data_IF_558470516714
#
_entry.id   IF_558470516714
#
_cell.length_a   1.000
_cell.length_b   1.000
_cell.length_c   1.000
_cell.angle_alpha   90.00
_cell.angle_beta   90.00
_cell.angle_gamma   90.00
#
_symmetry.space_group_name_H-M   'P 1'
#
loop_
_entity.id
_entity.type
_entity.pdbx_description
1 polymer ?
#
# COMPACT_ATOMS: atom_id res chain seq x y z
N UNK A 1 23.98 5.46 27.67
CA UNK A 1 23.55 4.43 26.44
C UNK A 1 21.89 5.03 25.89
N UNK A 2 21.66 4.77 24.66
CA UNK A 2 20.57 4.99 24.23
C UNK A 2 19.80 4.25 23.99
N UNK A 3 18.40 3.25 24.48
CA UNK A 3 17.27 2.83 24.44
C UNK A 3 16.29 3.45 23.59
N UNK A 4 16.08 2.35 22.41
CA UNK A 4 15.07 2.68 21.79
C UNK A 4 13.39 1.66 22.44
N UNK A 5 12.64 2.21 23.40
CA UNK A 5 11.78 1.15 23.82
C UNK A 5 10.04 1.30 23.33
N UNK A 6 9.57 0.29 22.64
CA UNK A 6 8.43 0.17 22.48
C UNK A 6 7.12 0.02 23.55
N UNK A 7 6.11 0.95 23.50
CA UNK A 7 4.87 0.47 24.56
C UNK A 7 4.43 -0.52 24.65
N UNK A 8 4.28 -1.02 22.74
CA UNK A 8 3.18 -1.84 22.10
C UNK A 8 1.78 -0.82 21.77
N UNK A 9 0.60 -1.64 21.51
CA UNK A 9 -0.69 -0.75 21.32
C UNK A 9 -1.35 -0.57 22.32
N UNK A 10 -1.05 -0.64 23.35
CA UNK A 10 -1.78 -0.69 25.04
C UNK A 10 -1.52 0.63 25.57
N UNK A 11 -0.75 1.52 25.01
CA UNK A 11 -0.41 2.72 26.00
C UNK A 11 0.77 2.18 27.12
N UNK A 12 0.64 2.85 27.98
CA UNK A 12 1.69 2.71 29.09
C UNK A 12 1.87 0.85 29.20
N UNK A 13 0.53 -0.08 29.67
CA UNK A 13 0.28 -1.03 30.04
C UNK A 13 0.81 -2.36 28.80
N UNK A 14 1.08 -1.74 27.52
CA UNK A 14 1.54 -2.75 26.95
C UNK A 14 3.11 -2.75 27.19
N UNK A 15 3.57 -2.29 27.86
CA UNK A 15 5.31 -2.53 28.09
C UNK A 15 5.47 -4.02 28.72
N UNK A 16 6.49 -4.07 27.86
CA UNK A 16 7.10 -5.63 28.60
C UNK A 16 7.77 -5.59 29.85
N UNK A 17 7.58 -6.47 30.67
CA UNK A 17 8.74 -6.91 32.04
C UNK A 17 9.84 -6.20 31.85
N UNK A 18 10.79 -6.62 30.94
CA UNK A 18 12.15 -6.34 30.58
C UNK A 18 12.07 -4.22 30.51
N UNK A 19 11.18 -3.82 29.52
CA UNK A 19 10.92 -2.91 29.19
C UNK A 19 11.05 -1.65 30.44
N UNK A 20 10.20 -2.09 31.38
CA UNK A 20 10.14 -1.88 32.37
C UNK A 20 11.09 -1.50 33.59
N UNK A 21 11.61 -3.07 33.53
CA UNK A 21 13.13 -2.99 34.54
C UNK A 21 14.01 -2.12 33.92
N UNK A 22 14.23 -1.83 32.76
CA UNK A 22 15.37 -0.82 31.90
C UNK A 22 14.98 0.49 31.93
N UNK A 23 13.46 1.11 31.78
CA UNK A 23 12.95 2.46 32.22
C UNK A 23 13.43 2.78 33.50
N UNK A 24 13.09 2.20 34.31
CA UNK A 24 13.76 2.36 35.89
C UNK A 24 15.05 2.84 36.06
N UNK A 25 15.68 2.46 35.72
CA UNK A 25 17.11 2.42 35.92
C UNK A 25 17.50 4.01 34.92
N UNK A 26 17.11 4.04 33.62
CA UNK A 26 17.31 5.45 32.79
C UNK A 26 17.19 6.66 34.04
N UNK A 27 18.46 7.25 33.78
CA UNK A 27 18.94 8.57 34.04
C UNK A 27 17.78 9.64 33.25
N UNK A 28 17.23 9.59 32.45
CA UNK A 28 16.28 10.39 31.44
C UNK A 28 15.48 9.32 31.00
N UNK A 29 14.33 9.71 30.99
CA UNK A 29 13.09 9.36 30.07
C UNK A 29 12.20 10.21 29.06
N UNK A 30 12.97 10.20 27.82
CA UNK A 30 12.04 10.74 26.63
C UNK A 30 10.36 9.75 25.96
N UNK A 31 9.29 10.68 25.93
CA UNK A 31 8.41 10.21 25.18
C UNK A 31 7.72 10.54 24.20
N UNK A 32 8.04 10.07 23.06
CA UNK A 32 7.66 10.95 21.63
C UNK A 32 5.77 10.63 21.55
N UNK A 33 5.30 11.88 20.77
CA UNK A 33 4.26 12.24 21.45
C UNK A 33 3.82 12.78 19.46
N UNK A 34 4.52 11.97 18.19
CA UNK A 34 3.87 12.40 17.15
C UNK A 34 3.70 11.35 16.68
N UNK A 35 4.64 10.48 16.11
CA UNK A 35 3.68 8.88 15.48
C UNK A 35 2.38 8.40 15.87
N UNK A 36 1.80 8.38 17.06
CA UNK A 36 0.80 7.78 17.74
C UNK A 36 0.72 8.50 18.98
N UNK A 37 -1.03 8.60 19.26
CA UNK A 37 -1.44 9.71 20.11
C UNK A 37 -1.38 8.77 21.79
N UNK A 38 -0.51 8.88 22.48
CA UNK A 38 -0.19 8.64 23.59
C UNK A 38 -0.86 9.56 24.72
N UNK A 39 -2.40 9.13 25.19
CA UNK A 39 -2.70 10.09 25.94
C UNK A 39 -2.13 10.35 27.20
N UNK A 40 -2.61 11.49 27.86
CA UNK A 40 -2.07 12.14 29.07
C UNK A 40 -2.05 11.17 30.21
N UNK A 41 -2.93 10.29 29.95
CA UNK A 41 -3.01 9.46 30.75
C UNK A 41 -2.43 8.03 30.90
N UNK A 42 -2.36 7.85 29.23
CA UNK A 42 -1.01 7.02 29.45
C UNK A 42 0.45 7.29 29.87
N UNK A 43 0.66 8.80 29.80
CA UNK A 43 2.05 9.53 30.47
C UNK A 43 2.04 9.61 31.68
N UNK A 44 0.76 10.11 32.41
CA UNK A 44 0.55 10.04 33.94
C UNK A 44 0.45 8.16 34.89
N UNK A 45 0.27 7.40 33.93
CA UNK A 45 0.44 6.17 34.01
C UNK A 45 1.83 5.50 33.75
N UNK A 46 2.74 6.42 32.85
CA UNK A 46 3.64 5.41 32.78
C UNK A 46 4.60 6.42 34.07
N UNK A 47 4.44 7.53 33.92
CA UNK A 47 4.70 7.90 34.86
C UNK A 47 4.92 7.62 36.73
N UNK A 48 3.69 7.31 36.79
CA UNK A 48 3.45 6.46 38.03
C UNK A 48 4.19 5.09 38.13
N UNK A 49 3.93 4.43 37.28
CA UNK A 49 4.73 2.83 36.73
C UNK A 49 6.21 3.37 37.41
N UNK A 50 6.78 4.33 37.09
CA UNK A 50 8.13 4.01 37.05
C UNK A 50 9.06 4.97 38.11
N UNK A 51 7.58 5.84 38.74
CA UNK A 51 8.76 6.49 39.78
C UNK A 51 9.13 7.64 39.20
N UNK A 52 8.80 8.12 38.34
CA UNK A 52 9.66 9.33 37.63
C UNK A 52 9.05 10.07 36.42
N UNK A 53 8.98 11.16 36.45
CA UNK A 53 8.52 12.26 35.70
C UNK A 53 9.23 11.78 34.01
N UNK A 54 8.85 11.76 33.11
CA UNK A 54 8.92 11.62 31.84
C UNK A 54 9.14 12.57 30.90
N UNK A 55 9.55 12.75 30.40
CA UNK A 55 9.92 13.88 29.16
C UNK A 55 8.98 13.60 27.74
N UNK A 56 7.97 14.40 27.62
CA UNK A 56 7.12 14.27 26.50
C UNK A 56 7.82 15.16 25.26
N UNK A 57 8.25 14.55 24.05
CA UNK A 57 8.82 15.12 22.56
C UNK A 57 8.25 15.35 21.99
N UNK A 58 8.58 16.14 20.80
CA UNK A 58 8.08 16.47 19.50
C UNK A 58 8.69 16.11 18.32
N UNK A 59 8.34 15.35 17.71
CA UNK A 59 8.57 15.31 15.83
C UNK A 59 10.01 16.06 15.93
N UNK A 60 10.55 17.81 16.14
CA UNK A 60 11.34 18.11 15.69
C UNK A 60 12.72 17.80 16.45
N UNK A 61 12.38 17.65 17.88
CA UNK A 61 13.10 16.92 18.97
C UNK A 61 13.99 15.78 18.42
N UNK A 62 13.06 14.61 18.34
CA UNK A 62 13.98 13.71 18.01
C UNK A 62 14.94 13.37 16.46
N UNK A 63 14.19 13.85 15.40
CA UNK A 63 14.90 14.34 14.43
C UNK A 63 16.25 15.19 14.27
N UNK A 64 16.22 15.75 15.43
CA UNK A 64 17.75 16.81 15.76
C UNK A 64 18.22 15.84 16.14
N UNK A 65 18.24 15.23 17.35
CA UNK A 65 18.25 13.97 18.15
C UNK A 65 19.57 14.19 18.97
N UNK A 66 19.98 15.81 18.87
CA UNK A 66 21.48 15.98 19.45
C UNK A 66 21.51 15.79 21.12
N UNK A 67 20.48 16.14 21.68
CA UNK A 67 20.33 15.92 23.71
C UNK A 67 20.34 14.82 24.06
N UNK A 68 19.47 13.40 22.75
CA UNK A 68 19.47 12.23 23.60
C UNK A 68 21.19 11.73 23.06
N UNK A 69 21.43 11.90 21.79
CA UNK A 69 23.00 11.50 21.76
C UNK A 69 23.92 12.16 22.19
N UNK A 70 23.92 13.11 23.28
CA UNK A 70 24.54 14.16 23.84
C UNK A 70 24.50 13.15 25.16
N UNK A 71 23.81 13.25 25.79
CA UNK A 71 22.65 12.48 27.15
C UNK A 71 23.41 11.28 27.07
N UNK A 72 23.36 10.78 25.85
CA UNK A 72 23.33 8.95 26.08
C UNK A 72 24.83 8.49 25.90
N UNK A 73 25.93 9.72 25.96
CA UNK A 73 27.76 9.44 25.95
C UNK A 73 28.12 8.92 27.27
N UNK A 74 26.76 9.96 28.39
CA UNK A 74 27.18 9.87 30.00
C UNK A 74 26.30 8.80 31.00
N UNK A 75 25.42 8.89 30.35
CA UNK A 75 24.02 8.64 30.85
C UNK A 75 23.16 7.32 29.89
N UNK A 76 22.30 6.54 31.19
CA UNK A 76 21.26 5.98 30.21
C UNK A 76 19.89 6.59 29.96
N UNK A 77 19.54 6.65 28.55
CA UNK A 77 19.05 7.32 27.58
C UNK A 77 17.27 6.69 27.02
N UNK A 78 16.53 6.90 27.58
CA UNK A 78 15.51 6.09 26.91
C UNK A 78 14.95 6.85 25.93
N UNK A 79 14.08 6.54 24.66
CA UNK A 79 13.66 6.94 23.96
C UNK A 79 12.08 6.14 23.45
N UNK A 80 10.49 6.46 24.18
CA UNK A 80 9.96 5.77 24.54
C UNK A 80 8.77 6.05 23.49
N UNK A 81 8.64 4.89 22.62
CA UNK A 81 7.71 4.88 21.39
C UNK A 81 5.87 4.08 21.66
N UNK A 82 5.52 4.44 20.82
CA UNK A 82 3.94 4.15 20.83
C UNK A 82 4.03 2.50 19.91
N UNK A 83 3.98 1.62 20.10
CA UNK A 83 4.23 0.41 19.30
C UNK A 83 5.52 -0.26 19.68
N UNK A 84 5.96 -0.52 18.29
CA UNK A 84 7.61 -0.99 18.22
C UNK A 84 8.18 0.76 17.38
N UNK A 85 9.42 0.50 18.24
CA UNK A 85 10.43 1.56 18.11
C UNK A 85 10.96 1.98 16.81
N UNK A 86 10.95 0.92 15.84
CA UNK A 86 11.37 0.83 14.72
C UNK A 86 10.49 0.47 13.52
N UNK A 87 9.65 0.01 14.18
CA UNK A 87 8.63 -0.23 12.83
C UNK A 87 7.31 0.80 12.43
N UNK A 88 7.59 1.42 11.17
CA UNK A 88 7.12 2.66 10.85
C UNK A 88 7.14 4.64 11.55
N UNK A 89 8.65 3.98 11.63
CA UNK A 89 8.73 5.62 12.72
C UNK A 89 10.33 5.62 11.90
N UNK A 90 10.59 6.94 12.19
CA UNK A 90 11.87 7.87 11.79
C UNK A 90 13.57 7.34 12.44
N UNK A 91 12.76 6.54 13.63
CA UNK A 91 13.61 6.14 14.30
C UNK A 91 15.39 5.06 14.03
N UNK A 92 14.88 5.27 12.81
CA UNK A 92 15.82 3.84 12.74
C UNK A 92 17.27 5.05 11.99
N UNK A 93 16.97 6.04 11.52
CA UNK A 93 18.08 7.09 11.30
C UNK A 93 19.02 7.51 12.58
N UNK A 94 18.17 7.50 13.63
CA UNK A 94 18.76 8.28 15.22
C UNK A 94 19.84 7.12 15.81
N UNK A 95 19.19 5.85 15.13
CA UNK A 95 19.70 4.53 15.79
C UNK A 95 21.12 4.22 15.14
N UNK A 96 20.99 4.50 13.93
CA UNK A 96 22.35 4.92 12.81
C UNK A 96 23.25 5.95 13.16
N UNK A 97 22.69 7.17 13.66
CA UNK A 97 23.68 7.95 14.31
C UNK A 97 24.47 7.54 15.12
N UNK A 98 23.61 7.31 16.28
CA UNK A 98 24.11 6.59 17.71
C UNK A 98 25.04 5.94 17.12
N UNK A 99 25.07 4.61 16.70
CA UNK A 99 25.98 3.97 15.96
C UNK A 99 27.55 4.90 15.28
N UNK A 100 26.87 5.35 14.41
CA UNK A 100 28.72 6.17 13.92
C UNK A 100 29.36 7.12 15.06
N UNK A 101 28.34 7.46 16.13
CA UNK A 101 29.07 8.13 17.22
C UNK A 101 29.44 7.19 18.10
N UNK A 102 29.54 6.03 18.13
CA UNK A 102 30.19 4.94 19.20
C UNK A 102 29.33 5.19 20.06
N UNK A 103 27.93 5.81 20.56
CA UNK A 103 26.99 5.01 21.32
C UNK A 103 26.20 4.03 21.66
N UNK A 104 26.67 3.09 22.58
CA UNK A 104 25.84 2.32 22.59
C UNK A 104 24.14 1.97 22.32
N UNK A 105 23.67 1.53 21.62
CA UNK A 105 22.04 1.34 21.90
C UNK A 105 21.43 -0.15 21.65
N UNK A 106 20.50 -0.15 22.01
CA UNK A 106 19.59 -1.49 22.75
C UNK A 106 18.34 -0.84 22.20
N UNK A 107 17.52 -1.91 21.61
CA UNK A 107 15.98 -2.22 21.38
C UNK A 107 15.17 -3.01 22.16
N UNK A 108 14.04 -2.32 22.55
CA UNK A 108 13.60 -3.38 23.18
C UNK A 108 11.78 -3.00 22.43
N UNK A 109 11.71 -4.05 21.90
CA UNK A 109 10.82 -4.43 21.02
C UNK A 109 9.06 -4.79 21.75
N UNK A 110 8.26 -4.31 20.79
CA UNK A 110 6.88 -4.42 21.16
C UNK A 110 6.11 -4.50 19.97
N UNK A 111 4.73 -4.59 20.93
CA UNK A 111 3.63 -5.55 19.24
C UNK A 111 3.26 -3.56 18.93
N UNK A 112 3.67 -3.65 17.62
CA UNK A 112 3.50 -2.87 16.10
C UNK A 112 2.01 -3.07 16.30
N UNK A 113 1.45 -1.52 15.69
CA UNK A 113 0.16 -1.49 15.51
C UNK A 113 0.17 -1.76 13.87
N UNK A 114 0.94 -1.85 13.07
CA UNK A 114 0.99 -2.67 11.80
C UNK A 114 0.76 -4.18 11.71
N UNK A 115 1.66 -4.47 12.35
CA UNK A 115 1.16 -6.54 12.43
C UNK A 115 -0.01 -6.70 13.37
N UNK A 116 -0.76 -5.78 14.58
CA UNK A 116 -1.98 -6.06 14.69
C UNK A 116 -3.27 -6.02 13.97
N UNK A 117 -2.79 -4.76 13.33
CA UNK A 117 -4.20 -4.38 12.49
C UNK A 117 -4.31 -5.71 11.80
N UNK A 118 -3.11 -6.27 11.33
CA UNK A 118 -3.22 -7.34 10.29
C UNK A 118 -3.96 -8.53 10.52
N UNK A 119 -3.22 -8.79 12.02
CA UNK A 119 -4.01 -9.75 12.87
C UNK A 119 -5.64 -9.85 13.34
N UNK A 120 -5.47 -8.60 13.74
CA UNK A 120 -7.24 -8.28 13.48
C UNK A 120 -8.37 -8.20 12.31
N UNK A 121 -7.85 -7.80 11.25
CA UNK A 121 -8.00 -8.10 9.99
C UNK A 121 -8.62 -9.19 9.49
N UNK A 122 -8.39 -10.45 10.35
CA UNK A 122 -8.15 -11.88 9.46
C UNK A 122 -7.61 -12.02 7.95
N UNK A 123 -6.90 -11.01 7.54
CA UNK A 123 -6.26 -11.16 6.34
C UNK A 123 -4.82 -12.20 6.70
N UNK A 124 -4.74 -12.71 5.15
CA UNK A 124 -3.03 -13.18 5.45
C UNK A 124 -1.98 -12.30 5.22
N UNK A 125 -1.24 -12.51 6.26
CA UNK A 125 -0.16 -11.27 6.05
C UNK A 125 0.80 -11.52 5.28
N UNK A 126 1.09 -12.89 4.56
CA UNK A 126 1.51 -13.19 3.38
C UNK A 126 1.16 -12.68 2.08
N UNK A 127 0.25 -12.19 2.13
CA UNK A 127 -0.68 -11.64 1.05
C UNK A 127 -0.65 -10.08 1.28
N UNK A 128 0.16 -8.90 1.94
CA UNK A 128 0.11 -7.82 2.00
C UNK A 128 1.37 -7.21 1.06
N UNK A 129 1.68 -6.44 0.14
CA UNK A 129 2.17 -5.64 -0.79
C UNK A 129 2.83 -4.65 0.12
N UNK A 130 2.79 -4.03 -0.76
CA UNK A 130 3.26 -2.24 -0.26
C UNK A 130 2.50 -1.23 0.58
N UNK A 131 2.87 -1.40 1.81
CA UNK A 131 2.35 -0.40 2.79
C UNK A 131 2.34 1.04 2.37
N UNK A 132 1.81 1.67 3.23
CA UNK A 132 1.49 3.24 2.69
C UNK A 132 1.01 3.93 3.58
N UNK A 133 1.25 5.33 3.94
CA UNK A 133 0.34 6.28 4.51
C UNK A 133 -0.03 7.71 3.41
N UNK A 134 -0.83 7.67 4.26
CA UNK A 134 -2.15 8.71 3.45
C UNK A 134 -2.41 9.68 4.65
N UNK A 135 -1.67 10.81 3.19
CA UNK A 135 -1.35 12.43 4.70
C UNK A 135 -2.73 12.99 3.63
N UNK A 136 -3.20 13.90 4.31
CA UNK A 136 -4.33 15.06 3.94
C UNK A 136 -4.10 15.96 3.03
N UNK A 137 -2.71 16.14 2.44
CA UNK A 137 -2.11 16.73 1.31
C UNK A 137 -2.40 15.96 -0.44
N UNK A 138 -3.16 16.58 -1.56
CA UNK A 138 -3.48 15.94 -2.16
C UNK A 138 -3.07 14.84 -3.22
N UNK A 139 -1.67 15.12 -3.02
CA UNK A 139 -0.51 14.71 -3.81
C UNK A 139 -0.18 13.15 -3.26
N UNK A 140 -0.65 12.88 -1.88
CA UNK A 140 -0.68 11.83 -1.77
C UNK A 140 -1.39 10.63 -1.43
N UNK A 141 -2.87 11.49 -2.03
CA UNK A 141 -3.76 10.29 -2.59
C UNK A 141 -3.55 9.08 -3.86
N UNK A 142 -2.77 9.99 -4.78
CA UNK A 142 -2.18 9.95 -6.07
C UNK A 142 -1.01 8.66 -5.77
N UNK A 143 -0.42 8.97 -4.95
CA UNK A 143 0.69 7.95 -4.31
C UNK A 143 -0.22 6.53 -3.79
N UNK A 144 -1.32 6.78 -2.70
CA UNK A 144 -1.50 5.59 -2.51
C UNK A 144 -2.08 4.63 -3.56
N UNK A 145 -3.07 5.42 -4.42
CA UNK A 145 -3.74 4.93 -5.87
C UNK A 145 -2.81 4.10 -6.44
N UNK A 146 -1.91 4.75 -7.20
CA UNK A 146 -0.81 3.99 -7.52
C UNK A 146 -0.32 2.88 -7.15
N UNK A 147 -0.61 2.40 -5.62
CA UNK A 147 0.37 1.72 -4.66
C UNK A 147 -0.67 1.06 -4.66
N UNK A 148 -1.55 1.07 -4.14
CA UNK A 148 -3.05 0.04 -4.23
C UNK A 148 -3.35 -0.84 -5.60
N UNK A 149 -3.27 0.20 -7.32
CA UNK A 149 -2.85 -0.46 -8.34
C UNK A 149 -1.63 -1.30 -8.63
N UNK A 150 -0.91 -1.21 -7.97
CA UNK A 150 0.52 -2.02 -7.99
C UNK A 150 -0.18 -3.68 -7.26
N UNK A 151 -0.16 -2.78 -6.26
CA UNK A 151 -0.53 -4.41 -5.16
C UNK A 151 -1.91 -5.48 -5.97
N UNK A 152 -2.74 -4.68 -5.98
CA UNK A 152 -4.25 -5.57 -6.73
C UNK A 152 -3.90 -5.73 -8.15
N UNK A 153 -2.91 -5.75 -8.81
CA UNK A 153 -2.02 -6.06 -9.93
C UNK A 153 -1.37 -7.83 -9.54
N UNK A 154 -0.66 -7.51 -8.48
CA UNK A 154 -0.31 -9.38 -7.72
C UNK A 154 -1.46 -9.61 -6.95
N UNK A 155 -2.29 -9.00 -6.62
CA UNK A 155 -3.19 -9.88 -6.27
C UNK A 155 -3.12 -9.80 -4.37
N UNK A 156 -2.65 -8.75 -4.21
CA UNK A 156 -2.61 -7.90 -3.05
C UNK A 156 -2.65 -7.36 -1.95
N UNK A 157 -2.74 -7.49 -0.66
CA UNK A 157 -3.68 -6.28 0.19
C UNK A 157 -2.66 -5.17 0.24
N UNK A 158 -3.40 -3.94 0.88
CA UNK A 158 -2.66 -3.06 0.76
C UNK A 158 -2.96 -2.16 2.05
N UNK A 159 -2.44 -2.68 2.89
CA UNK A 159 -2.16 -1.65 4.38
C UNK A 159 -2.04 -0.12 3.71
N UNK A 160 -2.84 0.95 4.59
CA UNK A 160 -2.94 2.45 4.18
C UNK A 160 -3.19 3.01 5.56
N UNK A 161 -1.84 3.36 6.31
CA UNK A 161 -1.88 4.07 7.85
C UNK A 161 -2.48 5.58 7.35
N UNK A 162 -3.31 5.91 8.36
CA UNK A 162 -3.93 7.48 8.13
C UNK A 162 -2.83 8.47 8.72
N UNK A 163 -2.46 9.56 8.63
CA UNK A 163 -1.99 10.51 8.98
C UNK A 163 -2.25 10.98 10.39
N UNK A 164 -1.15 11.27 11.53
CA UNK A 164 -1.87 11.51 12.78
C UNK A 164 -0.76 12.56 12.60
N UNK A 165 -1.67 13.69 13.60
CA UNK A 165 -0.67 15.53 13.57
C UNK A 165 -1.15 15.57 14.96
N UNK A 166 -0.03 16.08 15.74
CA UNK A 166 -0.75 16.47 16.87
C UNK A 166 0.57 17.98 16.84
N UNK A 167 0.09 19.49 16.68
CA UNK A 167 1.33 20.41 17.05
C UNK A 167 0.51 21.03 18.41
N UNK A 168 1.70 21.40 19.54
CA UNK A 168 1.52 22.22 20.63
C UNK A 168 0.59 23.57 20.42
N UNK A 169 0.05 23.92 19.13
CA UNK A 169 -0.70 25.02 19.04
C UNK A 169 -1.94 24.53 19.32
N UNK A 170 -2.26 23.26 18.64
CA UNK A 170 -3.67 22.37 18.38
C UNK A 170 -3.95 21.70 20.03
N UNK A 171 -5.14 21.95 20.56
CA UNK A 171 -5.58 21.31 21.67
C UNK A 171 -6.05 19.48 21.33
N UNK A 172 -6.25 19.36 20.69
CA UNK A 172 -6.69 18.04 19.69
C UNK A 172 -5.76 17.74 18.56
N UNK A 173 -5.30 16.15 18.76
CA UNK A 173 -4.77 15.60 17.46
C UNK A 173 -5.68 15.49 16.77
N UNK A 174 -5.12 15.90 15.63
CA UNK A 174 -5.84 15.61 14.22
C UNK A 174 -5.73 13.66 13.90
N UNK A 175 -6.34 13.23 13.00
CA UNK A 175 -6.49 11.67 12.41
C UNK A 175 -7.38 12.12 11.53
N UNK A 176 -6.67 11.53 10.27
CA UNK A 176 -7.61 11.50 9.00
C UNK A 176 -8.27 10.58 9.18
N UNK A 177 -9.45 10.89 8.93
CA UNK A 177 -10.97 9.72 9.11
C UNK A 177 -10.36 8.88 7.68
N UNK A 178 -11.34 8.00 8.05
CA UNK A 178 -11.75 6.95 6.54
C UNK A 178 -12.46 7.30 5.35
N UNK A 179 -13.71 8.47 5.89
CA UNK A 179 -14.46 8.88 4.88
C UNK A 179 -13.32 9.77 3.94
N UNK A 180 -12.63 10.98 4.47
CA UNK A 180 -11.83 11.89 3.66
C UNK A 180 -10.64 10.56 3.23
N UNK A 181 -10.28 9.50 3.43
CA UNK A 181 -9.40 8.43 2.67
C UNK A 181 -10.26 7.72 1.44
N UNK A 182 -10.87 7.33 1.77
CA UNK A 182 -11.96 7.30 0.54
C UNK A 182 -12.25 7.65 -0.27
N UNK A 183 -12.44 9.16 -0.01
CA UNK A 183 -13.35 9.81 -1.18
C UNK A 183 -11.99 10.37 -1.98
N UNK A 184 -10.96 10.63 -1.38
CA UNK A 184 -9.74 10.98 -1.74
C UNK A 184 -9.62 9.75 -2.78
N UNK A 185 -9.30 8.87 -2.56
CA UNK A 185 -8.92 7.85 -3.74
C UNK A 185 -10.31 7.38 -4.95
N UNK A 186 -11.38 7.87 -4.32
CA UNK A 186 -12.49 8.14 -5.62
C UNK A 186 -12.02 8.86 -6.44
N UNK A 187 -11.47 10.05 -5.99
CA UNK A 187 -11.30 11.32 -6.74
C UNK A 187 -9.73 11.22 -7.76
N UNK A 188 -9.11 10.70 -7.12
CA UNK A 188 -8.26 9.70 -7.84
C UNK A 188 -8.67 8.70 -9.13
N UNK A 189 -9.48 8.01 -8.60
CA UNK A 189 -10.13 6.70 -9.78
C UNK A 189 -10.56 7.80 -10.88
N UNK A 190 -11.20 9.01 -10.55
CA UNK A 190 -11.99 9.38 -11.68
C UNK A 190 -11.12 10.28 -12.59
N UNK A 191 -10.05 10.94 -11.59
CA UNK A 191 -8.65 11.40 -12.55
C UNK A 191 -7.79 9.97 -13.22
N UNK A 192 -8.04 8.90 -12.90
CA UNK A 192 -6.99 7.99 -13.57
C UNK A 192 -7.78 6.92 -14.12
N UNK A 193 -8.84 6.49 -13.97
CA UNK A 193 -9.69 5.73 -14.58
C UNK A 193 -8.99 4.03 -14.66
N UNK A 194 -8.56 3.44 -13.98
CA UNK A 194 -8.25 2.32 -14.23
C UNK A 194 -8.49 1.35 -13.33
N UNK A 195 -9.65 1.76 -12.79
CA UNK A 195 -10.94 0.79 -11.84
C UNK A 195 -9.98 0.14 -11.12
N UNK A 196 -9.24 0.79 -10.23
CA UNK A 196 -8.16 0.34 -9.12
C UNK A 196 -9.60 0.57 -7.87
N UNK A 197 -10.31 1.83 -7.81
CA UNK A 197 -11.23 1.84 -7.02
C UNK A 197 -12.45 2.50 -6.91
N UNK A 198 -13.25 2.25 -6.42
CA UNK A 198 -14.93 2.16 -6.57
C UNK A 198 -15.53 2.83 -5.70
N UNK A 199 -17.07 2.61 -5.23
CA UNK A 199 -18.21 2.68 -4.41
C UNK A 199 -18.15 0.96 -3.94
N UNK A 200 -17.75 0.22 -4.86
CA UNK A 200 -18.46 -1.58 -5.01
C UNK A 200 -16.67 -1.64 -4.44
N UNK A 201 -15.27 -1.43 -4.21
CA UNK A 201 -14.59 -1.70 -3.63
C UNK A 201 -14.54 -2.35 -2.24
N UNK A 202 -13.96 -3.39 -1.97
CA UNK A 202 -14.19 -3.75 -0.04
C UNK A 202 -13.11 -3.89 0.30
N UNK A 203 -13.44 -2.96 1.53
CA UNK A 203 -12.07 -2.74 2.53
C UNK A 203 -12.46 -2.76 3.49
N UNK A 204 -11.32 -2.79 4.13
CA UNK A 204 -11.89 -3.15 6.44
C UNK A 204 -11.06 -1.51 6.64
N UNK A 205 -11.95 -1.34 7.55
CA UNK A 205 -11.32 0.18 8.53
C UNK A 205 -11.19 -0.73 10.08
N UNK A 206 -9.64 -0.71 10.21
CA UNK A 206 -9.15 -0.29 11.57
C UNK A 206 -9.23 0.19 12.40
N UNK A 207 -9.95 0.76 13.70
CA UNK A 207 -10.29 1.69 14.32
C UNK A 207 -9.23 1.32 15.80
N UNK A 208 -8.35 2.15 16.28
CA UNK A 208 -8.07 2.38 17.48
C UNK A 208 -7.60 0.71 17.75
N UNK A 209 -6.85 -0.12 17.39
CA UNK A 209 -6.67 -0.96 17.34
C UNK A 209 -5.77 -0.97 18.96
N UNK A 210 -5.68 -2.49 19.40
CA UNK A 210 -5.35 -2.18 20.93
C UNK A 210 -5.68 -1.40 21.86
N UNK A 211 -6.83 -0.64 21.66
CA UNK A 211 -7.66 0.04 22.98
C UNK A 211 -8.57 -0.49 23.28
N UNK A 212 -9.54 0.13 24.37
CA UNK A 212 -10.55 -0.78 24.86
C UNK A 212 -12.14 -0.63 24.02
N UNK A 213 -12.17 0.18 23.16
CA UNK A 213 -12.76 0.32 21.72
C UNK A 213 -12.66 0.34 20.37
N UNK A 214 -11.74 -0.70 20.93
CA UNK A 214 -11.32 -0.97 19.24
C UNK A 214 -12.32 -1.85 18.36
N UNK A 215 -12.32 -1.28 16.93
CA UNK A 215 -13.34 -1.56 16.08
C UNK A 215 -12.95 -2.14 14.51
N UNK A 216 -13.33 -3.32 14.50
CA UNK A 216 -12.46 -3.43 12.69
C UNK A 216 -13.83 -3.89 11.78
N UNK A 217 -14.31 -3.01 11.47
CA UNK A 217 -15.32 -2.87 10.20
C UNK A 217 -14.94 -3.19 8.58
N UNK A 218 -15.50 -3.60 8.06
CA UNK A 218 -15.19 -4.61 6.58
C UNK A 218 -17.13 -3.89 6.23
N UNK A 219 -16.13 -3.76 4.51
CA UNK A 219 -17.88 -4.01 4.11
C UNK A 219 -17.03 -2.82 2.31
N UNK A 220 -17.99 -2.99 1.49
CA UNK A 220 -17.89 -1.91 0.64
C UNK A 220 -18.03 -0.73 0.86
N UNK A 221 -16.95 -0.13 0.12
CA UNK A 221 -17.08 1.74 0.73
C UNK A 221 -17.43 3.13 0.45
N UNK A 222 -19.01 2.36 -0.72
CA UNK A 222 -20.24 3.03 -0.22
C UNK A 222 -21.05 2.71 0.96
N UNK A 223 -20.82 1.61 1.22
CA UNK A 223 -21.59 1.38 2.97
C UNK A 223 -20.63 1.94 4.36
N UNK A 224 -19.45 1.53 4.12
CA UNK A 224 -18.30 2.50 5.01
C UNK A 224 -18.67 3.59 5.18
N UNK A 225 -18.69 4.21 3.57
CA UNK A 225 -19.07 5.80 3.96
C UNK A 225 -19.76 6.43 4.78
N UNK A 226 -20.87 5.44 5.25
CA UNK A 226 -22.21 5.80 5.71
C UNK A 226 -22.09 5.47 7.57
N UNK A 227 -20.83 5.05 7.80
CA UNK A 227 -20.53 4.24 9.12
C UNK A 227 -20.03 5.71 9.41
N UNK A 228 -19.91 6.02 11.01
CA UNK A 228 -19.37 6.94 11.83
C UNK A 228 -18.22 5.82 12.63
N UNK A 229 -16.52 6.13 12.30
CA UNK A 229 -15.37 5.45 13.22
C UNK A 229 -15.17 6.33 14.16
N UNK A 230 -15.82 7.16 14.70
CA UNK A 230 -15.60 8.03 15.88
C UNK A 230 -13.98 8.62 15.35
N UNK A 231 -13.15 9.31 16.54
CA UNK A 231 -12.28 9.57 16.60
C UNK A 231 -10.98 8.08 16.64
N UNK A 232 -9.80 8.94 15.71
CA UNK A 232 -8.54 7.93 15.17
C UNK A 232 -7.68 7.12 16.86
N UNK A 233 -6.68 6.77 16.48
CA UNK A 233 -6.05 6.11 15.02
C UNK A 233 -7.10 5.19 14.05
N UNK A 234 -6.94 5.46 12.71
CA UNK A 234 -7.69 4.41 11.85
C UNK A 234 -6.64 4.14 10.71
N UNK A 235 -6.81 2.83 10.17
CA UNK A 235 -5.75 2.58 9.42
C UNK A 235 -7.14 2.04 8.59
N UNK A 236 -6.93 1.82 6.70
CA UNK A 236 -7.27 1.67 5.94
C UNK A 236 -6.79 0.20 5.15
N UNK A 237 -7.81 -1.42 5.16
CA UNK A 237 -7.09 -1.71 4.01
C UNK A 237 -8.01 -2.27 2.60
N UNK A 238 -7.24 -1.72 1.47
CA UNK A 238 -7.86 -2.42 0.23
C UNK A 238 -7.45 -3.84 0.28
N UNK A 239 -8.60 -4.43 -0.11
CA UNK A 239 -8.05 -5.95 -0.23
C UNK A 239 -8.09 -6.18 -1.70
N UNK A 240 -7.13 -7.10 -1.81
CA UNK A 240 -7.15 -7.69 -3.23
C UNK A 240 -7.31 -9.27 -3.48
N UNK A 241 -6.74 -10.19 -4.09
CA UNK A 241 -7.74 -11.20 -4.12
C UNK A 241 -7.63 -12.25 -2.85
N UNK A 242 -8.90 -12.40 -2.56
CA UNK A 242 -9.47 -13.31 -1.38
C UNK A 242 -8.90 -14.97 -1.50
N UNK A 243 -8.37 -15.63 -0.26
CA UNK A 243 -8.64 -16.48 -0.40
C UNK A 243 -10.36 -16.69 0.71
N UNK A 244 -10.74 -18.25 0.21
CA UNK A 244 -11.10 -18.38 1.11
C UNK A 244 -11.88 -18.21 2.42
N UNK A 245 -10.86 -18.69 3.02
CA UNK A 245 -10.31 -18.61 4.67
C UNK A 245 -10.59 -17.11 5.42
N UNK A 246 -9.90 -15.70 4.00
CA UNK A 246 -9.49 -15.06 4.56
C UNK A 246 -11.45 -14.33 4.51
N UNK A 247 -11.83 -14.69 3.31
CA UNK A 247 -13.47 -14.27 3.60
C UNK A 247 -14.13 -14.94 4.32
N UNK A 248 -13.98 -16.15 4.73
CA UNK A 248 -14.68 -16.49 6.17
C UNK A 248 -14.23 -15.49 7.26
N UNK A 249 -12.86 -15.13 7.33
CA UNK A 249 -12.54 -14.98 8.33
C UNK A 249 -13.22 -13.19 8.73
N UNK A 250 -13.47 -12.55 7.23
CA UNK A 250 -13.71 -10.88 7.28
C UNK A 250 -14.82 -11.15 7.63
N UNK A 251 -16.39 -11.98 7.33
CA UNK A 251 -17.48 -12.60 7.77
C UNK A 251 -17.69 -12.79 9.28
N UNK A 252 -16.80 -13.37 10.03
CA UNK A 252 -16.69 -13.66 11.43
C UNK A 252 -16.25 -13.00 12.73
N UNK A 253 -14.75 -12.31 11.82
CA UNK A 253 -14.16 -11.32 12.85
C UNK A 253 -14.00 -10.01 12.80
N UNK A 254 -14.95 -9.47 11.98
CA UNK A 254 -14.89 -8.32 11.71
C UNK A 254 -16.42 -7.73 11.90
N UNK A 255 -16.25 -6.39 12.04
CA UNK A 255 -18.04 -5.82 11.73
C UNK A 255 -18.23 -5.84 10.57
N UNK A 256 -18.78 -7.00 10.15
CA UNK A 256 -18.77 -6.95 8.39
C UNK A 256 -20.47 -6.75 7.79
N UNK A 257 -20.37 -5.18 6.83
CA UNK A 257 -21.70 -5.08 6.29
C UNK A 257 -21.84 -5.65 5.07
N UNK A 258 -20.83 -6.15 4.11
CA UNK A 258 -21.45 -6.66 2.66
C UNK A 258 -20.27 -8.16 2.87
N UNK A 259 -20.61 -8.55 1.42
CA UNK A 259 -20.50 -9.70 0.97
C UNK A 259 -18.72 -8.95 1.39
N UNK A 260 -17.66 -9.93 1.50
CA UNK A 260 -16.25 -9.79 1.09
C UNK A 260 -16.54 -10.26 -0.56
N UNK A 261 -15.57 -9.07 -1.27
CA UNK A 261 -15.70 -9.42 -2.79
C UNK A 261 -14.03 -9.21 -3.06
N UNK A 262 -13.63 -9.99 -4.24
CA UNK A 262 -12.35 -9.43 -4.80
C UNK A 262 -11.81 -8.73 -5.36
N UNK A 263 -11.25 -7.52 -5.32
CA UNK A 263 -11.42 -6.17 -6.22
C UNK A 263 -10.02 -6.45 -7.21
N UNK A 264 -9.22 -7.44 -7.32
CA UNK A 264 -8.29 -7.83 -8.14
C UNK A 264 -8.78 -8.24 -9.45
N UNK A 265 -9.91 -8.93 -9.64
CA UNK A 265 -10.67 -8.90 -11.01
C UNK A 265 -11.26 -7.64 -11.97
N UNK A 266 -11.31 -6.25 -11.05
CA UNK A 266 -11.84 -5.25 -11.64
C UNK A 266 -11.02 -4.42 -12.58
N UNK A 267 -9.81 -4.69 -12.35
CA UNK A 267 -8.63 -4.16 -12.70
C UNK A 267 -8.64 -3.93 -14.33
N UNK A 268 -8.18 -2.39 -15.09
CA UNK A 268 -8.25 -2.17 -15.95
C UNK A 268 -6.37 -2.51 -16.26
N UNK A 269 -6.34 -3.63 -17.08
CA UNK A 269 -4.93 -4.09 -16.67
C UNK A 269 -4.23 -3.35 -18.31
N UNK A 270 -3.04 -2.47 -18.19
CA UNK A 270 -2.67 -1.63 -19.33
C UNK A 270 -2.29 -2.84 -20.38
N UNK A 271 -1.74 -4.23 -20.13
CA UNK A 271 -1.51 -4.97 -21.25
C UNK A 271 -2.60 -5.67 -21.86
N UNK A 272 -3.85 -5.65 -21.01
CA UNK A 272 -4.96 -5.89 -21.62
C UNK A 272 -5.74 -5.27 -22.65
N UNK A 273 -5.80 -3.85 -22.29
CA UNK A 273 -6.12 -2.74 -22.89
C UNK A 273 -5.40 -2.49 -24.79
N UNK A 274 -4.27 -3.14 -23.96
CA UNK A 274 -3.00 -2.85 -25.47
C UNK A 274 -3.64 -4.38 -26.23
N UNK A 275 -3.41 -5.45 -25.91
CA UNK A 275 -3.80 -6.48 -26.88
C UNK A 275 -5.83 -6.26 -27.23
N UNK A 276 -6.54 -5.77 -26.97
CA UNK A 276 -7.93 -5.47 -27.15
C UNK A 276 -7.63 -4.24 -28.28
N UNK A 277 -7.27 -3.18 -28.01
CA UNK A 277 -7.16 -2.06 -29.24
C UNK A 277 -6.27 -2.09 -30.47
N UNK A 278 -5.00 -3.44 -30.26
CA UNK A 278 -4.29 -3.59 -31.69
C UNK A 278 -4.43 -4.71 -32.33
N UNK A 279 -4.86 -6.14 -31.26
CA UNK A 279 -5.41 -7.35 -32.21
C UNK A 279 -6.42 -7.17 -33.32
N UNK A 280 -7.73 -6.25 -33.39
CA UNK A 280 -8.27 -6.20 -34.01
C UNK A 280 -7.65 -5.29 -35.46
N UNK A 281 -6.83 -4.36 -35.09
CA UNK A 281 -5.79 -3.10 -35.81
C UNK A 281 -5.41 -4.61 -36.82
N UNK A 282 -4.47 -5.56 -36.01
CA UNK A 282 -3.19 -5.90 -36.84
C UNK A 282 -4.11 -7.08 -37.76
N UNK A 283 -5.34 -7.68 -37.03
CA UNK A 283 -5.76 -8.72 -38.16
C UNK A 283 -6.64 -7.73 -39.38
N UNK A 284 -7.08 -6.76 -39.24
CA UNK A 284 -7.60 -5.82 -40.74
C UNK A 284 -6.39 -5.76 -41.35
N UNK A 285 -5.16 -5.39 -40.83
CA UNK A 285 -4.00 -5.06 -41.18
C UNK A 285 -3.58 -6.51 -42.04
N UNK A 286 -3.43 -7.45 -41.68
CA UNK A 286 -3.16 -8.24 -42.35
C UNK A 286 -4.10 -8.66 -43.76
N UNK A 287 -5.56 -8.23 -43.30
CA UNK A 287 -6.76 -8.84 -44.42
C UNK A 287 -5.52 -8.02 -45.53
N UNK A 288 -5.99 -6.67 -45.38
CA UNK A 288 -5.45 -5.58 -46.41
C UNK A 288 -4.42 -5.88 -47.09
N UNK A 289 -3.01 -6.18 -46.35
CA UNK A 289 -1.93 -6.74 -46.70
C UNK A 289 -1.73 -7.68 -47.79
N UNK A 290 -2.89 -9.05 -47.26
CA UNK A 290 -3.37 -10.05 -48.34
C UNK A 290 -4.07 -9.56 -49.44
N UNK A 291 -4.82 -8.66 -49.80
CA UNK A 291 -5.16 -8.10 -51.00
C UNK A 291 -4.54 -7.48 -51.60
N UNK A 292 -3.48 -6.24 -51.22
CA UNK A 292 -2.91 -5.57 -51.93
C UNK A 292 -1.72 -6.78 -52.86
N UNK A 293 -1.40 -7.75 -52.38
CA UNK A 293 -0.02 -8.70 -52.52
C UNK A 293 -0.91 -9.34 -53.92
N UNK A 294 -1.98 -9.62 -53.16
CA UNK A 294 -2.89 -10.90 -54.60
C UNK A 294 -3.16 -10.68 -55.86
N UNK A 295 -3.13 -8.58 -55.82
CA UNK A 295 -3.24 -8.16 -57.05
C UNK A 295 -2.06 -7.87 -57.93
N UNK A 296 -0.55 -8.57 -57.78
CA UNK A 296 0.60 -8.37 -58.23
C UNK A 296 1.23 -9.83 -58.93
N UNK A 297 1.75 -9.76 -59.69
CA UNK A 297 2.03 -11.28 -60.48
C UNK A 297 4.01 -11.69 -60.60
N UNK A 298 4.07 -11.37 -58.92
CA UNK A 298 5.52 -12.16 -58.41
C UNK A 298 5.17 -12.78 -57.73
N UNK A 299 5.67 -14.00 -57.50
CA UNK A 299 6.28 -15.15 -56.76
C UNK A 299 6.06 -14.58 -54.97
N UNK A 300 5.32 -14.81 -54.01
CA UNK A 300 5.00 -14.14 -52.67
C UNK A 300 4.88 -15.37 -51.35
N UNK A 301 5.24 -16.54 -52.08
CA UNK A 301 5.48 -17.75 -50.93
C UNK A 301 5.53 -17.46 -49.88
N UNK A 302 6.98 -16.41 -49.60
CA UNK A 302 7.72 -16.07 -48.48
C UNK A 302 6.72 -15.62 -47.50
N UNK A 303 6.19 -14.21 -48.70
CA UNK A 303 5.08 -12.96 -47.86
C UNK A 303 3.80 -13.76 -47.54
N UNK A 304 3.01 -14.49 -47.89
CA UNK A 304 1.88 -15.40 -47.41
C UNK A 304 2.46 -16.38 -46.32
N UNK A 305 3.50 -16.81 -46.09
CA UNK A 305 4.18 -17.14 -45.00
C UNK A 305 4.59 -16.19 -43.55
N UNK A 306 4.70 -15.51 -43.95
CA UNK A 306 4.46 -13.77 -42.98
C UNK A 306 3.89 -13.65 -42.52
N UNK A 307 2.67 -13.79 -43.26
CA UNK A 307 1.51 -12.97 -43.37
C UNK A 307 0.81 -14.45 -41.90
N UNK A 308 0.82 -15.67 -42.03
CA UNK A 308 0.05 -16.51 -41.64
C UNK A 308 0.96 -16.41 -40.21
N UNK A 309 2.29 -16.42 -40.00
CA UNK A 309 2.88 -16.26 -38.63
C UNK A 309 2.56 -15.10 -38.03
N UNK A 310 1.91 -13.92 -38.92
CA UNK A 310 1.50 -12.86 -37.71
C UNK A 310 0.54 -13.44 -37.28
N UNK A 311 -0.89 -13.91 -38.11
CA UNK A 311 -2.14 -14.56 -37.58
C UNK A 311 -1.83 -15.00 -36.50
N UNK A 312 -0.51 -16.21 -36.63
CA UNK A 312 -0.57 -17.15 -35.58
C UNK A 312 -0.38 -16.40 -34.22
N UNK A 313 0.67 -15.33 -34.23
CA UNK A 313 0.86 -14.78 -33.35
C UNK A 313 -0.32 -13.43 -32.50
N UNK A 314 -0.86 -12.89 -33.56
CA UNK A 314 -2.56 -12.56 -32.79
C UNK A 314 -3.52 -13.27 -32.59
N UNK A 315 -3.28 -14.68 -32.81
CA UNK A 315 -4.18 -15.93 -31.89
C UNK A 315 -3.91 -15.48 -30.87
N UNK A 316 -2.46 -16.42 -30.67
CA UNK A 316 -1.66 -16.09 -29.11
C UNK A 316 -1.64 -15.21 -28.30
N UNK A 317 -1.91 -14.04 -29.01
CA UNK A 317 -1.65 -12.70 -28.12
C UNK A 317 -3.35 -12.86 -27.26
N UNK A 318 -4.59 -13.42 -28.05
CA UNK A 318 -5.67 -13.36 -27.82
C UNK A 318 -5.92 -14.72 -26.94
N UNK A 319 -5.43 -15.72 -27.15
CA UNK A 319 -5.25 -16.94 -26.30
C UNK A 319 -4.82 -16.69 -24.74
N UNK A 320 -3.56 -16.14 -24.78
CA UNK A 320 -2.62 -15.37 -23.45
C UNK A 320 -3.53 -14.49 -22.63
N UNK A 321 -4.27 -13.72 -23.97
CA UNK A 321 -5.03 -12.41 -22.79
C UNK A 321 -6.02 -13.39 -22.11
N UNK A 322 -6.69 -14.23 -23.06
CA UNK A 322 -8.02 -15.53 -22.46
C UNK A 322 -7.04 -16.29 -21.07
N UNK A 323 -6.16 -16.52 -21.05
CA UNK A 323 -5.15 -16.93 -19.99
C UNK A 323 -4.90 -16.52 -18.77
N UNK A 324 -5.07 -14.96 -18.85
CA UNK A 324 -4.30 -14.05 -17.56
C UNK A 324 -2.91 -13.73 -17.98
N UNK A 325 -2.12 -14.53 -19.00
CA UNK A 325 -0.94 -14.53 -18.99
C UNK A 325 -0.37 -13.14 -19.97
N UNK A 326 -0.32 -11.75 -19.55
CA UNK A 326 -0.54 -10.51 -19.86
C UNK A 326 0.63 -10.13 -20.83
N UNK A 327 1.77 -10.42 -20.39
CA UNK A 327 2.97 -9.81 -20.94
C UNK A 327 3.61 -10.65 -22.00
N UNK A 328 2.62 -11.89 -22.47
CA UNK A 328 2.92 -12.49 -23.50
C UNK A 328 2.14 -12.61 -24.22
N UNK A 329 0.62 -12.17 -24.01
CA UNK A 329 -0.20 -11.49 -24.95
C UNK A 329 0.19 -10.33 -25.53
N UNK A 330 1.15 -9.20 -25.02
CA UNK A 330 1.55 -8.24 -25.41
C UNK A 330 2.81 -8.26 -25.98
N UNK A 331 3.72 -9.02 -25.76
CA UNK A 331 4.82 -9.73 -26.73
C UNK A 331 4.54 -10.42 -27.76
N UNK A 332 3.38 -11.41 -27.78
CA UNK A 332 2.85 -11.42 -29.64
C UNK A 332 2.39 -10.94 -30.27
N UNK A 333 1.24 -9.64 -29.69
CA UNK A 333 0.58 -9.08 -30.56
C UNK A 333 2.10 -8.00 -30.78
N UNK A 334 3.26 -7.50 -30.29
CA UNK A 334 4.30 -6.23 -30.52
C UNK A 334 4.97 -7.48 -31.85
N UNK A 335 5.14 -8.57 -31.64
CA UNK A 335 5.55 -9.36 -33.09
C UNK A 335 5.03 -9.56 -34.39
N UNK A 336 3.54 -9.67 -34.28
CA UNK A 336 2.49 -9.68 -35.14
C UNK A 336 2.80 -8.38 -35.93
N UNK A 337 2.65 -7.40 -34.94
CA UNK A 337 2.91 -5.81 -35.67
C UNK A 337 4.22 -5.70 -36.72
N UNK A 338 5.15 -5.96 -35.88
CA UNK A 338 6.53 -6.44 -36.44
C UNK A 338 6.57 -7.07 -37.80
N UNK A 339 6.19 -8.21 -38.05
CA UNK A 339 6.77 -8.25 -39.37
C UNK A 339 5.29 -8.09 -39.95
N UNK A 340 4.15 -7.69 -40.12
CA UNK A 340 3.40 -6.56 -40.94
C UNK A 340 4.30 -5.20 -41.02
N UNK A 341 4.37 -4.71 -40.22
CA UNK A 341 5.39 -3.39 -40.67
C UNK A 341 6.70 -3.59 -41.67
N UNK A 342 7.28 -5.06 -41.19
CA UNK A 342 8.46 -5.34 -41.96
C UNK A 342 8.17 -5.83 -43.11
N UNK A 343 6.88 -6.36 -43.68
CA UNK A 343 6.12 -6.49 -45.26
C UNK A 343 5.67 -5.00 -45.69
N UNK A 344 5.15 -4.38 -44.42
CA UNK A 344 5.12 -2.68 -45.34
C UNK A 344 6.27 -1.75 -46.21
N UNK A 345 7.67 -1.80 -45.21
CA UNK A 345 8.21 -1.62 -45.88
C UNK A 345 9.21 -2.32 -47.03
N UNK A 346 9.00 -3.34 -46.70
CA UNK A 346 9.78 -4.01 -48.02
C UNK A 346 9.26 -3.80 -49.36
N UNK A 347 8.00 -3.97 -49.05
CA UNK A 347 6.57 -3.92 -50.35
C UNK A 347 6.27 -2.02 -50.73
N UNK A 348 6.77 -1.40 -49.91
CA UNK A 348 6.06 0.20 -50.16
C UNK A 348 4.76 0.29 -49.49
N UNK A 349 4.09 -0.22 -49.18
CA UNK A 349 2.66 -0.70 -48.75
C UNK A 349 2.06 -0.07 -47.26
N UNK A 350 1.11 0.54 -47.30
CA UNK A 350 0.80 1.08 -45.94
C UNK A 350 -0.63 0.36 -45.42
N UNK A 351 -0.76 -1.16 -44.85
CA UNK A 351 -2.08 -1.63 -44.33
C UNK A 351 -2.85 -1.23 -43.44
N UNK A 352 -2.05 -0.23 -42.78
CA UNK A 352 -2.22 0.79 -41.43
C UNK A 352 -3.45 1.95 -41.88
N UNK A 353 -3.23 2.04 -43.47
CA UNK A 353 -4.32 3.22 -43.48
C UNK A 353 -5.66 2.86 -44.06
N UNK A 354 -6.59 2.66 -43.84
CA UNK A 354 -7.70 2.08 -43.71
C UNK A 354 -8.53 3.49 -43.15
N UNK A 355 -8.26 4.24 -43.72
CA UNK A 355 -9.36 5.01 -43.19
C UNK A 355 -11.05 5.18 -43.75
N UNK A 356 -11.17 4.76 -42.52
CA UNK A 356 -12.84 4.49 -42.58
C UNK A 356 -13.67 5.57 -41.42
#
# INVERSE_FOLDING_TARGET
MLWFVGTGINGYRGLSIAALEVLRKCDIVYVESFTSALSEVDIQGLNSLLKMHTKPVQRWFVEDGRDLLEGARTKDVALVTYGDPLIATTHGELHSRAAKNSIKTAILHSASGITSIIGESGLHVYKFGRMITMTSELHSAVTVYNTIFQNLLAGSHTLILTEYSHNDESKEPFFLDPYSVFKMLLDAEQAHKHKVFSDDTFAVVASRVGMQDQKITSGKVKSLMKVEFGTGPHSVIVTGALHFTETQALASVTENIDEPTDNSQSINRIEAQMVERYAPKAKQAVQEMRKLISNGTSSNNGIFETLENAECYITDAEGFLRQGKFELAVLSIGYAEGLIDALRYQKGINPWDSRV
#
